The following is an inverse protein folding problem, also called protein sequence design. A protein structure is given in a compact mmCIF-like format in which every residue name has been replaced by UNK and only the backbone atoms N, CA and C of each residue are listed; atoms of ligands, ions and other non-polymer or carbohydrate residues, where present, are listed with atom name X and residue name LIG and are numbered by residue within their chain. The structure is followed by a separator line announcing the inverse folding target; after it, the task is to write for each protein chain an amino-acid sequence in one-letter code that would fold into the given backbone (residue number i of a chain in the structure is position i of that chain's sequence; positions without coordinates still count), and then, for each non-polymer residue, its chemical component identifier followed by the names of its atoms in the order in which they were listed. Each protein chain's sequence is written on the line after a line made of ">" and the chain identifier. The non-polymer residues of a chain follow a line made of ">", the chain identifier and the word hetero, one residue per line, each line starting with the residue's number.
data_IF_202098780723
#
_entry.id   IF_202098780723
#
_cell.length_a   1.000
_cell.length_b   1.000
_cell.length_c   1.000
_cell.angle_alpha   90.00
_cell.angle_beta   90.00
_cell.angle_gamma   90.00
#
_symmetry.space_group_name_H-M   'P 1'
#
loop_
_entity.id
_entity.type
_entity.pdbx_description
1 polymer ?
#
# COMPACT_ATOMS: atom_id res chain seq x y z
N UNK A 1 -9.81 -7.37 -13.18
CA UNK A 1 -9.97 -6.99 -11.89
C UNK A 1 -7.64 -7.27 -12.23
N UNK A 2 -6.76 -6.35 -11.57
CA UNK A 2 -5.26 -6.48 -11.59
C UNK A 2 -5.28 -7.31 -9.70
N UNK A 3 -3.97 -8.43 -9.93
CA UNK A 3 -3.48 -9.21 -9.09
C UNK A 3 -2.06 -8.83 -9.04
N UNK A 4 -1.22 -8.39 -7.87
CA UNK A 4 -0.32 -8.49 -7.52
C UNK A 4 0.36 -9.84 -6.83
N UNK A 5 0.62 -10.73 -7.64
CA UNK A 5 1.16 -12.53 -7.13
C UNK A 5 2.43 -12.53 -6.89
N UNK A 6 2.80 -11.78 -5.52
CA UNK A 6 3.87 -11.41 -4.78
C UNK A 6 4.76 -12.90 -5.01
N UNK A 7 4.45 -13.46 -4.56
CA UNK A 7 5.34 -14.87 -4.47
C UNK A 7 5.92 -15.37 -5.88
N UNK A 8 5.21 -15.17 -6.86
CA UNK A 8 5.00 -15.73 -8.25
C UNK A 8 6.25 -14.38 -9.04
N UNK A 9 6.33 -13.60 -8.42
CA UNK A 9 6.92 -12.36 -9.36
C UNK A 9 6.01 -11.66 -10.37
N UNK A 10 4.62 -11.56 -10.20
CA UNK A 10 4.19 -11.62 -11.39
C UNK A 10 3.10 -10.71 -10.87
N UNK A 11 2.46 -9.58 -12.15
CA UNK A 11 1.08 -8.76 -12.04
C UNK A 11 0.08 -9.74 -12.98
N UNK A 12 -1.04 -10.29 -12.81
CA UNK A 12 -2.29 -11.05 -12.96
C UNK A 12 -3.44 -10.13 -13.01
N UNK A 13 -3.87 -10.65 -14.26
CA UNK A 13 -5.04 -10.02 -15.01
C UNK A 13 -6.14 -11.11 -14.75
N UNK A 14 -7.29 -10.88 -14.31
CA UNK A 14 -8.14 -11.45 -13.93
C UNK A 14 -9.83 -10.87 -14.51
N UNK A 15 -10.27 -11.80 -15.33
CA UNK A 15 -11.76 -11.12 -16.10
C UNK A 15 -12.59 -12.15 -15.43
N UNK A 16 -13.33 -11.58 -14.60
CA UNK A 16 -14.00 -12.40 -13.60
C UNK A 16 -15.65 -12.86 -14.75
N UNK A 17 -15.70 -12.31 -15.36
CA UNK A 17 -17.05 -12.41 -16.42
C UNK A 17 -17.11 -14.14 -17.21
N UNK A 18 -15.63 -14.17 -17.03
CA UNK A 18 -14.95 -15.47 -18.53
C UNK A 18 -14.16 -16.21 -17.12
N UNK A 19 -14.19 -15.79 -15.94
CA UNK A 19 -13.52 -16.63 -15.03
C UNK A 19 -11.87 -17.17 -15.85
N UNK A 20 -11.09 -16.09 -16.10
CA UNK A 20 -9.90 -16.43 -16.77
C UNK A 20 -8.70 -15.70 -16.20
N UNK A 21 -7.58 -16.30 -15.77
CA UNK A 21 -6.76 -15.16 -15.38
C UNK A 21 -5.68 -15.47 -16.08
N UNK A 22 -5.12 -14.45 -16.70
CA UNK A 22 -3.35 -14.34 -17.20
C UNK A 22 -2.33 -13.53 -16.62
N UNK A 23 -1.49 -14.03 -17.01
CA UNK A 23 0.04 -12.30 -16.60
C UNK A 23 -0.42 -11.49 -17.15
N UNK A 24 -0.57 -10.09 -16.42
CA UNK A 24 -0.06 -9.06 -17.38
C UNK A 24 1.68 -8.31 -17.81
N UNK A 25 1.97 -8.83 -16.27
CA UNK A 25 4.10 -8.46 -16.39
C UNK A 25 4.35 -9.82 -15.30
N UNK A 26 5.44 -9.28 -15.70
CA UNK A 26 6.36 -10.57 -14.73
C UNK A 26 6.64 -11.85 -15.90
N UNK A 27 7.68 -12.09 -15.54
CA UNK A 27 8.27 -13.86 -16.66
C UNK A 27 8.02 -14.85 -15.51
N UNK A 28 7.90 -14.35 -13.98
CA UNK A 28 8.22 -15.59 -12.98
C UNK A 28 9.47 -15.82 -12.31
N UNK A 29 10.56 -15.25 -13.03
CA UNK A 29 11.44 -14.91 -12.43
C UNK A 29 11.60 -13.60 -11.56
N UNK A 30 12.60 -13.81 -10.16
CA UNK A 30 12.57 -12.74 -9.45
C UNK A 30 13.82 -11.61 -10.18
N UNK A 31 13.29 -10.36 -10.36
CA UNK A 31 14.18 -9.21 -10.55
C UNK A 31 15.46 -8.80 -9.84
N UNK A 32 16.26 -8.32 -10.30
CA UNK A 32 17.53 -8.25 -9.01
C UNK A 32 17.94 -6.68 -9.58
N UNK A 33 18.68 -5.76 -8.77
CA UNK A 33 19.14 -4.25 -8.84
C UNK A 33 19.44 -4.40 -10.15
N UNK A 34 18.77 -3.05 -10.96
CA UNK A 34 19.45 -2.78 -11.80
C UNK A 34 18.71 -3.00 -12.63
N UNK A 35 17.37 -3.85 -12.93
CA UNK A 35 16.68 -3.97 -13.90
C UNK A 35 15.98 -2.72 -14.43
N UNK A 36 16.27 -2.67 -15.65
CA UNK A 36 15.46 -1.20 -16.31
C UNK A 36 14.07 -1.47 -16.97
N UNK A 37 13.74 -2.82 -16.91
CA UNK A 37 12.38 -2.85 -17.64
C UNK A 37 12.66 -3.54 -19.05
N UNK A 38 11.10 -3.61 -19.84
CA UNK A 38 10.96 -4.08 -21.25
C UNK A 38 9.91 -4.50 -21.67
N UNK A 39 9.85 -5.16 -22.48
CA UNK A 39 8.34 -5.98 -22.80
C UNK A 39 7.76 -6.43 -21.33
N UNK A 40 6.35 -6.58 -21.02
CA UNK A 40 5.92 -6.44 -19.86
C UNK A 40 5.92 -8.04 -19.80
N UNK A 41 5.82 -9.55 -20.31
CA UNK A 41 6.22 -10.57 -20.35
C UNK A 41 7.46 -11.38 -20.31
N UNK A 42 8.51 -10.36 -20.37
CA UNK A 42 9.81 -10.82 -20.82
C UNK A 42 10.47 -10.45 -19.58
N UNK A 43 10.05 -8.92 -19.10
CA UNK A 43 10.58 -8.38 -17.96
C UNK A 43 10.49 -9.05 -16.38
N UNK A 44 11.85 -9.28 -16.18
CA UNK A 44 11.95 -10.02 -14.15
C UNK A 44 11.27 -9.22 -13.57
N UNK A 45 10.16 -9.14 -12.71
CA UNK A 45 10.20 -8.04 -11.47
C UNK A 45 10.08 -9.26 -10.01
N UNK A 46 10.02 -8.19 -9.05
CA UNK A 46 10.00 -9.09 -7.82
C UNK A 46 9.70 -8.32 -6.66
N UNK A 47 8.64 -9.13 -6.12
CA UNK A 47 7.78 -9.06 -4.94
C UNK A 47 6.87 -7.48 -5.53
N UNK A 48 6.13 -7.84 -6.06
CA UNK A 48 4.69 -6.91 -6.35
C UNK A 48 3.81 -7.22 -4.90
N UNK A 49 3.83 -6.21 -4.28
CA UNK A 49 3.08 -6.26 -3.05
C UNK A 49 1.61 -5.86 -3.40
N UNK A 50 1.25 -4.14 -3.99
CA UNK A 50 0.42 -3.94 -4.11
C UNK A 50 0.35 -2.86 -5.50
N UNK A 51 -0.94 -2.55 -5.87
CA UNK A 51 -0.86 -1.82 -7.21
C UNK A 51 -2.12 -1.25 -7.59
N UNK A 52 -2.27 0.41 -7.99
CA UNK A 52 -3.23 0.59 -8.42
C UNK A 52 -3.12 1.08 -9.86
N UNK A 53 -4.69 1.60 -10.71
CA UNK A 53 -5.16 1.69 -12.33
C UNK A 53 -5.42 3.42 -12.35
N UNK A 54 -4.40 3.70 -13.00
CA UNK A 54 -4.79 4.86 -13.57
C UNK A 54 -4.53 5.27 -15.33
N UNK A 55 -5.88 5.47 -15.95
CA UNK A 55 -5.15 5.69 -17.65
C UNK A 55 -4.60 4.80 -17.90
N UNK A 56 -5.29 3.20 -17.99
CA UNK A 56 -4.53 2.47 -18.82
C UNK A 56 -2.64 2.06 -18.00
N UNK A 57 -2.27 2.71 -16.97
CA UNK A 57 -1.13 2.65 -16.13
C UNK A 57 -1.28 1.49 -15.10
N UNK A 58 -0.70 0.90 -14.69
CA UNK A 58 -0.90 0.24 -13.45
C UNK A 58 0.63 0.75 -12.91
N UNK A 59 0.76 1.19 -11.41
CA UNK A 59 1.71 1.59 -10.69
C UNK A 59 1.63 0.69 -9.91
N UNK A 60 3.07 0.33 -9.74
CA UNK A 60 2.77 -1.71 -8.84
C UNK A 60 3.76 -0.94 -7.59
N UNK A 61 3.77 -1.72 -6.12
CA UNK A 61 4.89 -1.41 -4.97
C UNK A 61 5.25 -2.52 -5.36
N UNK A 62 6.82 -2.67 -5.67
CA UNK A 62 7.86 -2.94 -6.36
C UNK A 62 9.12 -3.63 -4.88
N UNK A 63 8.23 -4.21 -4.00
CA UNK A 63 9.21 -4.44 -2.60
C UNK A 63 10.64 -4.74 -2.93
N UNK A 64 10.19 -5.53 -3.10
CA UNK A 64 11.89 -6.57 -3.62
C UNK A 64 13.12 -5.68 -4.21
N UNK A 65 12.53 -4.20 -4.91
CA UNK A 65 13.59 -3.77 -5.71
C UNK A 65 13.84 -2.33 -5.23
N UNK A 66 12.76 -1.91 -3.91
CA UNK A 66 12.89 -1.02 -3.35
C UNK A 66 11.84 0.82 -4.57
N UNK A 67 10.97 0.22 -5.34
CA UNK A 67 11.24 1.06 -6.45
C UNK A 67 9.61 0.89 -6.84
N UNK A 68 8.75 1.78 -6.70
CA UNK A 68 7.49 1.96 -7.79
C UNK A 68 7.95 1.99 -9.03
N UNK A 69 7.16 0.56 -9.90
CA UNK A 69 7.39 0.50 -11.50
C UNK A 69 5.54 0.62 -11.91
N UNK A 70 5.51 0.86 -12.89
CA UNK A 70 4.92 1.37 -14.27
C UNK A 70 4.24 0.29 -15.30
N UNK A 71 3.57 -0.20 -15.42
CA UNK A 71 3.12 -1.15 -16.64
C UNK A 71 2.05 -0.40 -17.59
N UNK A 72 2.47 -0.26 -18.94
CA UNK A 72 1.77 0.51 -19.49
C UNK A 72 1.06 -0.64 -20.57
N UNK A 73 -0.65 -0.61 -19.71
CA UNK A 73 -1.51 -1.92 -20.58
C UNK A 73 -1.32 -1.65 -22.32
N UNK A 74 -0.96 -0.55 -22.93
CA UNK A 74 -0.99 -0.59 -24.32
C UNK A 74 0.06 -0.98 -25.10
N UNK A 75 0.91 -0.44 -24.79
CA UNK A 75 2.56 -0.57 -25.04
C UNK A 75 2.77 -1.97 -24.63
N UNK A 76 2.01 -2.89 -23.66
CA UNK A 76 2.88 -4.07 -22.82
C UNK A 76 4.26 -4.20 -22.91
N UNK A 77 4.48 -2.52 -22.01
CA UNK A 77 5.98 -2.39 -21.35
C UNK A 77 5.76 -1.80 -19.87
N UNK A 78 7.16 -2.82 -19.60
CA UNK A 78 7.29 -2.39 -17.62
C UNK A 78 8.73 -1.96 -17.49
N UNK A 79 8.39 -1.06 -16.58
CA UNK A 79 9.80 0.03 -16.20
C UNK A 79 9.70 0.26 -14.77
N UNK A 80 11.10 0.69 -14.14
CA UNK A 80 10.91 1.32 -12.90
C UNK A 80 10.38 3.14 -13.10
N UNK A 81 9.59 3.39 -12.54
CA UNK A 81 8.70 4.90 -12.01
C UNK A 81 9.54 5.95 -11.01
N UNK A 82 9.72 5.22 -10.24
CA UNK A 82 10.17 6.02 -8.85
C UNK A 82 11.07 5.61 -7.84
N UNK A 83 12.11 5.87 -7.52
CA UNK A 83 12.95 5.30 -6.60
C UNK A 83 14.60 4.60 -7.24
N UNK A 84 15.34 5.03 -6.48
CA UNK A 84 16.78 4.36 -7.47
C UNK A 84 16.75 3.17 -7.17
N UNK A 85 16.01 2.23 -6.68
CA UNK A 85 16.16 0.72 -6.01
C UNK A 85 17.28 0.72 -5.12
N UNK A 86 18.12 1.69 -4.43
CA UNK A 86 18.47 1.23 -3.06
C UNK A 86 17.73 1.65 -2.02
N UNK A 87 17.53 0.78 -1.06
CA UNK A 87 16.78 0.70 0.41
C UNK A 87 17.26 2.42 1.04
N UNK A 88 16.38 3.04 0.86
CA UNK A 88 16.93 4.74 1.83
C UNK A 88 15.58 5.35 1.94
N UNK A 89 15.49 5.88 2.77
CA UNK A 89 14.61 6.89 3.39
C UNK A 89 15.12 8.38 2.96
N UNK A 90 14.70 8.41 1.23
CA UNK A 90 15.35 10.11 0.38
C UNK A 90 14.26 10.56 -0.58
N UNK A 91 13.86 11.98 -0.10
CA UNK A 91 12.90 12.39 -1.07
C UNK A 91 13.61 13.12 -1.70
N UNK A 92 13.33 13.69 -3.13
CA UNK A 92 13.56 14.51 -4.35
C UNK A 92 12.88 13.98 -5.63
N UNK A 93 13.72 14.00 -6.91
CA UNK A 93 12.65 13.51 -8.01
C UNK A 93 12.83 12.06 -7.97
N UNK A 94 11.73 11.69 -8.82
CA UNK A 94 11.46 9.90 -8.86
C UNK A 94 12.14 9.20 -9.29
N UNK A 95 13.41 10.09 -10.12
CA UNK A 95 14.66 8.82 -10.43
C UNK A 95 16.04 8.55 -8.97
N UNK A 96 15.68 9.83 -8.06
CA UNK A 96 17.11 10.31 -7.27
C UNK A 96 16.44 9.56 -5.83
N UNK A 97 14.96 9.33 -5.69
CA UNK A 97 14.42 9.21 -4.06
C UNK A 97 14.51 8.04 -3.72
N UNK A 98 14.12 7.35 -2.90
CA UNK A 98 15.12 6.15 -2.09
C UNK A 98 13.78 5.51 -1.38
N UNK A 99 13.40 4.37 -1.49
CA UNK A 99 12.42 3.62 -0.50
C UNK A 99 12.69 2.48 0.18
N UNK A 100 12.17 1.76 1.23
CA UNK A 100 12.57 0.91 1.83
C UNK A 100 11.49 0.01 2.01
N UNK A 101 11.62 -1.39 1.01
CA UNK A 101 10.12 -2.25 0.66
C UNK A 101 8.83 -1.33 0.60
N UNK A 102 8.56 -0.70 -0.40
CA UNK A 102 7.42 0.00 -0.63
C UNK A 102 6.09 -1.11 -0.64
N UNK A 103 4.95 -1.12 0.04
CA UNK A 103 4.13 -2.06 0.05
C UNK A 103 2.90 -1.79 -0.26
N UNK A 104 2.37 -0.87 0.49
CA UNK A 104 0.80 -0.44 -0.21
C UNK A 104 0.77 1.01 -0.90
N UNK A 105 -0.49 0.94 -2.25
CA UNK A 105 -0.50 2.18 -2.80
C UNK A 105 -1.46 1.97 -2.80
N UNK A 106 -1.84 3.90 -3.04
CA UNK A 106 -3.10 4.52 -3.30
C UNK A 106 -3.12 5.76 -4.24
N UNK A 107 -3.99 5.68 -4.86
CA UNK A 107 -4.09 7.23 -6.00
C UNK A 107 -5.05 8.04 -5.84
N UNK A 108 -5.00 9.22 -5.31
CA UNK A 108 -6.01 10.36 -5.64
C UNK A 108 -5.41 11.98 -6.04
N UNK A 109 -6.16 11.99 -7.04
CA UNK A 109 -5.83 12.88 -8.38
C UNK A 109 -4.82 12.80 -9.14
N UNK A 110 -3.72 12.83 -8.88
CA UNK A 110 -2.34 13.17 -9.29
C UNK A 110 -1.28 12.52 -8.57
N UNK A 111 -2.04 11.92 -7.18
CA UNK A 111 -0.50 11.87 -6.47
C UNK A 111 -0.68 10.68 -6.05
N UNK A 112 0.24 9.51 -6.05
CA UNK A 112 0.10 8.30 -5.56
C UNK A 112 1.05 8.68 -3.96
N UNK A 113 0.05 7.67 -3.00
CA UNK A 113 0.79 7.62 -1.48
C UNK A 113 0.97 5.82 -1.55
N UNK A 114 1.59 6.13 -0.68
CA UNK A 114 2.78 4.89 -0.96
C UNK A 114 3.04 4.48 1.03
N UNK A 115 2.83 3.67 1.34
CA UNK A 115 2.84 2.97 2.62
C UNK A 115 4.51 2.16 2.25
N UNK A 116 6.09 2.80 2.81
CA UNK A 116 6.82 2.30 2.77
C UNK A 116 7.32 2.01 3.96
N UNK A 117 7.08 0.81 3.89
CA UNK A 117 6.89 -0.24 5.54
C UNK A 117 8.06 -0.14 6.09
N UNK A 118 9.61 -0.70 5.49
CA UNK A 118 10.51 -0.96 6.42
C UNK A 118 11.32 0.76 6.56
N UNK A 119 11.11 1.70 6.16
CA UNK A 119 10.95 3.03 6.94
C UNK A 119 10.18 3.30 7.71
N UNK A 120 8.53 2.83 7.79
CA UNK A 120 7.88 3.65 9.10
C UNK A 120 7.42 4.45 8.82
N UNK A 121 7.69 4.66 7.02
CA UNK A 121 6.74 6.50 6.78
C UNK A 121 6.10 5.88 5.82
N UNK A 122 5.22 7.11 5.31
CA UNK A 122 4.57 7.35 4.56
C UNK A 122 5.12 8.78 3.08
N UNK A 123 5.02 8.06 2.18
CA UNK A 123 5.46 8.91 0.90
C UNK A 123 4.21 9.21 0.25
N UNK A 124 4.67 10.55 -0.10
CA UNK A 124 3.46 10.89 -1.73
C UNK A 124 4.67 11.17 -2.93
N UNK A 125 4.40 10.53 -3.92
CA UNK A 125 4.37 10.91 -5.32
C UNK A 125 3.96 11.59 -6.58
N UNK A 126 4.15 12.96 -6.30
CA UNK A 126 3.42 13.57 -7.55
C UNK A 126 3.69 13.20 -9.08
N UNK A 127 2.54 12.71 -10.02
CA UNK A 127 2.42 12.22 -11.26
C UNK A 127 2.95 13.73 -11.94
N UNK A 128 3.04 13.74 -13.10
CA UNK A 128 3.98 14.75 -13.86
C UNK A 128 3.09 15.97 -13.94
N UNK A 129 3.83 17.01 -14.19
CA UNK A 129 4.46 17.15 -14.16
C UNK A 129 5.79 17.05 -13.17
N UNK A 130 5.33 17.17 -11.94
CA UNK A 130 5.71 17.58 -10.97
C UNK A 130 7.41 16.30 -10.46
N UNK A 131 6.68 15.32 -10.94
CA UNK A 131 7.33 14.46 -10.85
C UNK A 131 8.42 14.13 -9.53
N UNK A 132 8.14 14.46 -8.48
CA UNK A 132 8.81 14.36 -6.89
C UNK A 132 8.56 13.37 -6.15
N UNK A 133 9.00 12.83 -4.69
CA UNK A 133 8.76 12.00 -4.27
C UNK A 133 9.10 12.98 -2.50
N UNK A 134 8.13 13.05 -1.40
CA UNK A 134 8.19 13.72 0.02
C UNK A 134 7.94 12.80 0.57
N UNK A 135 8.58 12.58 1.73
CA UNK A 135 7.78 11.97 2.81
C UNK A 135 6.62 12.85 3.55
N UNK A 136 5.69 12.37 3.71
CA UNK A 136 4.32 12.93 4.59
C UNK A 136 4.18 12.56 5.99
N UNK A 137 4.45 11.26 6.37
CA UNK A 137 4.51 10.70 7.50
C UNK A 137 5.40 10.09 8.34
N UNK A 138 6.07 9.88 9.50
CA UNK A 138 6.93 9.37 10.02
C UNK A 138 8.31 10.03 10.15
N UNK A 139 9.67 8.94 10.83
CA UNK A 139 10.40 9.54 11.64
C UNK A 139 11.61 9.47 10.57
N UNK A 140 12.90 9.62 11.38
CA UNK A 140 13.97 9.01 10.22
C UNK A 140 14.05 7.41 10.18
N UNK A 141 14.94 7.06 9.15
CA UNK A 141 15.19 5.37 8.99
C UNK A 141 15.06 4.80 10.37
N UNK A 142 14.95 3.60 10.23
CA UNK A 142 14.70 3.06 11.49
C UNK A 142 13.92 3.82 12.90
N UNK A 143 13.25 5.09 12.93
CA UNK A 143 12.62 5.12 13.60
C UNK A 143 11.01 4.79 13.70
N UNK A 144 10.46 3.72 14.52
CA UNK A 144 9.40 3.62 14.43
C UNK A 144 8.71 3.35 15.72
N UNK A 145 7.65 3.37 16.32
CA UNK A 145 6.46 3.30 17.63
C UNK A 145 5.20 3.44 17.29
N UNK A 146 4.10 3.52 17.85
CA UNK A 146 3.13 4.55 17.85
C UNK A 146 3.25 5.87 18.04
N UNK A 147 2.95 6.42 17.74
CA UNK A 147 3.09 8.11 18.01
C UNK A 147 2.07 8.81 17.00
N UNK A 148 0.97 9.29 17.21
CA UNK A 148 0.50 10.32 16.73
C UNK A 148 0.86 11.81 16.03
N UNK A 149 0.83 12.41 15.16
CA UNK A 149 1.48 13.54 15.76
C UNK A 149 1.14 14.24 13.98
N UNK A 150 2.15 14.78 13.44
CA UNK A 150 2.25 15.81 12.30
C UNK A 150 3.58 15.16 11.65
N UNK A 151 3.55 15.19 10.31
CA UNK A 151 4.88 15.26 9.42
C UNK A 151 6.01 14.45 10.39
N UNK A 152 7.43 14.69 11.30
CA UNK A 152 8.55 13.92 11.04
C UNK A 152 8.16 13.51 12.96
N UNK A 153 6.97 13.58 13.39
CA UNK A 153 6.54 13.70 14.90
C UNK A 153 6.35 12.75 14.86
N UNK A 154 5.35 12.03 13.57
CA UNK A 154 4.44 10.68 13.75
C UNK A 154 5.86 9.33 13.95
N UNK A 155 4.90 8.23 14.66
CA UNK A 155 5.76 7.03 14.58
C UNK A 155 4.31 5.76 14.25
N UNK A 156 4.90 5.29 12.79
CA UNK A 156 4.18 3.90 12.47
C UNK A 156 5.29 2.88 12.47
N UNK A 157 4.77 1.66 12.29
CA UNK A 157 5.08 0.40 12.61
C UNK A 157 5.06 -0.60 11.57
N UNK A 158 5.97 -0.58 10.58
CA UNK A 158 5.87 -1.63 9.54
C UNK A 158 4.17 -1.12 8.60
N UNK A 159 3.72 -0.05 8.20
CA UNK A 159 2.54 0.05 7.73
C UNK A 159 2.46 -0.58 6.25
N UNK A 160 1.55 -1.65 5.96
CA UNK A 160 1.71 -2.49 4.55
C UNK A 160 0.62 -2.24 4.04
N UNK A 161 -0.64 -1.55 4.44
CA UNK A 161 -1.66 -1.14 3.45
C UNK A 161 -2.30 0.33 3.88
N UNK A 162 -2.57 0.78 2.52
CA UNK A 162 -2.72 2.17 2.44
C UNK A 162 -4.48 2.39 1.19
N UNK A 163 -5.49 3.05 2.13
CA UNK A 163 -6.34 3.37 1.55
C UNK A 163 -7.10 4.63 1.22
N UNK A 164 -7.49 5.49 0.16
CA UNK A 164 -7.91 6.95 0.30
C UNK A 164 -9.77 6.72 0.14
N UNK A 165 -9.75 7.71 0.95
CA UNK A 165 -11.22 8.06 0.85
C UNK A 165 -11.48 9.56 0.59
N UNK A 166 -11.90 10.68 -0.10
CA UNK A 166 -11.94 11.81 -0.22
C UNK A 166 -10.33 12.04 0.51
N UNK A 167 -10.65 13.37 1.24
CA UNK A 167 -8.81 13.85 1.75
C UNK A 167 -8.31 13.23 2.82
N UNK A 168 -8.66 11.50 2.90
CA UNK A 168 -8.40 10.87 3.97
C UNK A 168 -7.76 10.14 3.35
N UNK A 169 -6.41 9.43 4.25
CA UNK A 169 -5.61 8.43 3.76
C UNK A 169 -5.98 7.42 5.17
N UNK A 170 -6.35 6.19 4.99
CA UNK A 170 -6.63 5.43 6.03
C UNK A 170 -5.32 4.15 5.61
N UNK A 171 -4.49 3.76 6.79
CA UNK A 171 -3.15 3.41 7.14
C UNK A 171 -3.03 1.89 8.04
N UNK A 172 -2.68 0.70 7.63
CA UNK A 172 -2.94 -0.52 8.52
C UNK A 172 -0.97 -0.06 9.11
N UNK A 173 -1.46 0.26 10.47
CA UNK A 173 -0.19 0.25 11.05
C UNK A 173 -0.02 -1.53 11.90
N UNK A 174 0.30 -1.54 10.54
CA UNK A 174 0.36 -3.23 11.11
C UNK A 174 1.03 -4.05 12.10
N UNK A 175 2.05 -3.96 12.88
CA UNK A 175 2.43 -4.41 14.41
C UNK A 175 2.12 -3.17 15.51
N UNK A 176 1.73 -2.53 15.10
CA UNK A 176 0.88 -1.26 15.68
C UNK A 176 -0.65 -2.12 16.28
N UNK A 177 -1.48 -2.82 15.64
CA UNK A 177 -2.29 -3.67 15.82
C UNK A 177 -3.53 -2.62 15.70
N UNK A 178 -2.95 -1.68 14.28
CA UNK A 178 -4.16 -0.26 14.27
C UNK A 178 -5.05 0.22 13.18
N UNK A 179 -5.22 0.96 12.67
CA UNK A 179 -5.81 1.87 11.24
C UNK A 179 -5.58 2.98 11.89
N UNK A 180 -4.57 3.80 11.68
CA UNK A 180 -4.45 5.06 11.50
C UNK A 180 -4.96 6.24 10.22
N UNK A 181 -5.10 7.07 10.48
CA UNK A 181 -5.89 8.26 9.41
C UNK A 181 -4.96 9.06 9.36
N UNK A 182 -4.39 9.75 8.21
CA UNK A 182 -3.59 10.20 7.91
C UNK A 182 -4.37 11.72 6.72
N UNK A 183 -4.16 13.04 7.42
CA UNK A 183 -4.95 14.05 6.48
C UNK A 183 -3.67 14.39 5.58
N UNK A 184 -3.51 14.38 4.49
CA UNK A 184 -2.11 14.68 3.35
C UNK A 184 -1.78 16.17 3.39
N UNK A 185 -2.92 17.13 3.34
CA UNK A 185 -2.83 18.64 3.32
C UNK A 185 -2.48 18.98 4.84
N UNK A 186 -2.40 18.35 5.87
CA UNK A 186 -1.56 18.90 7.26
C UNK A 186 -1.01 18.50 7.86
N UNK A 187 -0.62 17.15 7.26
CA UNK A 187 0.34 16.17 7.32
C UNK A 187 0.05 15.20 8.88
N UNK A 188 -1.15 15.31 9.52
CA UNK A 188 -1.90 15.04 10.06
C UNK A 188 -2.24 13.74 10.41
N UNK A 189 -1.58 13.17 11.44
CA UNK A 189 -1.57 11.56 11.42
C UNK A 189 -2.61 11.56 13.22
N UNK A 190 -3.60 10.34 13.19
CA UNK A 190 -4.43 9.98 14.44
C UNK A 190 -4.53 8.58 14.09
N UNK A 191 -4.69 8.06 15.38
CA UNK A 191 -5.66 6.36 15.39
C UNK A 191 -6.77 6.62 14.94
N UNK A 192 -7.42 6.00 14.29
CA UNK A 192 -8.64 5.77 13.56
C UNK A 192 -9.22 4.27 14.67
N UNK A 193 -8.77 3.40 14.35
CA UNK A 193 -9.74 1.88 14.85
C UNK A 193 -8.35 1.13 15.27
N UNK A 194 -8.66 0.72 16.60
CA UNK A 194 -8.01 -0.68 16.81
C UNK A 194 -7.45 0.00 18.51
N UNK A 195 -6.83 -1.06 19.41
CA UNK A 195 -6.42 -0.85 20.82
C UNK A 195 -5.66 -0.58 21.04
N UNK A 196 -4.14 -1.17 19.92
CA UNK A 196 -3.12 -1.69 19.68
C UNK A 196 -2.83 -2.80 20.76
N UNK A 197 -3.61 -3.11 20.57
CA UNK A 197 -3.56 -4.56 21.52
C UNK A 197 -3.81 -6.11 20.47
N UNK A 198 -2.87 -7.13 20.57
CA UNK A 198 -3.32 -8.16 19.14
C UNK A 198 -4.51 -8.60 19.66
N UNK A 199 -5.16 -9.04 18.81
CA UNK A 199 -6.79 -9.68 19.02
C UNK A 199 -7.74 -9.53 18.05
N UNK A 200 -9.07 -9.87 18.26
CA UNK A 200 -10.57 -10.27 17.37
C UNK A 200 -11.24 -9.57 17.74
N UNK A 201 -11.58 -8.69 19.11
CA UNK A 201 -12.33 -8.38 19.58
C UNK A 201 -13.29 -7.22 18.40
N UNK A 202 -14.82 -7.23 18.61
CA UNK A 202 -15.24 -6.02 17.75
C UNK A 202 -15.47 -5.25 18.50
N UNK A 203 -15.92 -3.87 18.09
CA UNK A 203 -16.93 -2.88 18.61
C UNK A 203 -16.44 -1.59 18.48
N UNK A 204 -16.31 -0.28 19.43
CA UNK A 204 -16.48 0.91 19.09
C UNK A 204 -14.53 0.87 18.81
N UNK A 205 -14.55 2.10 17.95
CA UNK A 205 -13.06 2.06 17.32
C UNK A 205 -11.96 1.60 18.51
N UNK A 206 -11.56 2.53 19.38
CA UNK A 206 -10.84 2.74 20.33
C UNK A 206 -10.09 1.16 21.43
N UNK A 207 -11.71 0.33 21.32
CA UNK A 207 -11.76 -1.02 22.11
C UNK A 207 -11.93 -2.32 20.98
N UNK A 208 -11.96 -2.18 19.46
CA UNK A 208 -11.82 -3.07 18.77
C UNK A 208 -9.96 -3.59 18.92
N UNK A 209 -9.86 -4.80 18.23
CA UNK A 209 -8.65 -5.50 18.45
C UNK A 209 -8.35 -5.59 16.79
N UNK A 210 -7.37 -5.82 16.61
CA UNK A 210 -6.98 -6.31 15.14
C UNK A 210 -5.58 -7.25 15.57
N UNK A 211 -5.06 -8.17 14.62
CA UNK A 211 -3.96 -8.47 14.66
C UNK A 211 -2.93 -8.28 13.43
N UNK A 212 -2.14 -7.53 13.23
CA UNK A 212 -1.21 -7.54 12.26
C UNK A 212 -2.56 -6.98 10.89
N UNK A 213 -2.85 -6.01 10.87
CA UNK A 213 -3.85 -5.54 9.64
C UNK A 213 -3.16 -5.58 8.37
N UNK A 214 -2.92 -6.02 7.69
CA UNK A 214 -2.52 -5.51 6.06
C UNK A 214 -3.73 -4.68 5.22
N UNK A 215 -3.55 -5.42 4.42
CA UNK A 215 -4.73 -4.56 2.96
C UNK A 215 -5.54 -3.99 3.18
N UNK A 216 -6.23 -3.02 3.12
CA UNK A 216 -7.11 -2.23 2.64
C UNK A 216 -7.94 -1.86 1.77
N UNK A 217 -9.46 -1.79 1.87
CA UNK A 217 -10.25 -1.33 0.77
C UNK A 217 -11.38 -0.87 1.15
N UNK A 218 -11.43 0.76 0.64
CA UNK A 218 -12.49 1.78 0.88
C UNK A 218 -13.74 1.63 0.19
N UNK A 219 -14.67 2.08 1.23
CA UNK A 219 -16.26 2.20 0.03
C UNK A 219 -15.93 3.93 0.50
N UNK A 220 -17.78 4.52 0.22
CA UNK A 220 -18.11 5.63 0.99
C UNK A 220 -18.40 5.61 2.12
N UNK A 221 -18.93 4.67 2.97
CA UNK A 221 -19.38 3.78 4.00
C UNK A 221 -18.23 3.36 5.08
N UNK A 222 -17.43 2.53 4.20
CA UNK A 222 -16.71 1.52 5.07
C UNK A 222 -15.78 1.56 4.79
N UNK A 223 -14.68 1.22 5.58
CA UNK A 223 -13.15 0.81 5.32
C UNK A 223 -13.35 -0.94 5.99
N UNK A 224 -12.71 -1.83 4.95
CA UNK A 224 -12.59 -2.90 4.54
C UNK A 224 -11.02 -3.40 4.73
N UNK A 225 -11.18 -4.47 6.26
CA UNK A 225 -9.39 -4.49 6.43
C UNK A 225 -9.16 -6.31 6.13
N UNK A 226 -8.33 -6.53 5.69
CA UNK A 226 -7.85 -7.57 6.16
C UNK A 226 -7.00 -8.12 7.51
N UNK A 227 -7.41 -8.68 8.06
CA UNK A 227 -7.00 -8.66 9.56
C UNK A 227 -6.60 -9.74 9.67
N UNK A 228 -5.25 -9.75 9.02
CA UNK A 228 -4.23 -11.14 8.93
C UNK A 228 -4.14 -12.14 9.69
N UNK A 229 -3.78 -11.87 10.47
CA UNK A 229 -3.51 -12.89 12.17
C UNK A 229 -4.44 -13.11 12.59
N UNK A 230 -5.75 -12.91 12.46
CA UNK A 230 -6.84 -13.42 12.96
C UNK A 230 -7.75 -14.29 11.91
N UNK A 231 -6.85 -14.23 10.27
CA UNK A 231 -7.40 -14.75 9.09
C UNK A 231 -9.13 -14.15 8.89
N UNK A 232 -9.06 -13.14 9.50
CA UNK A 232 -10.43 -12.59 9.14
C UNK A 232 -10.67 -11.07 8.11
N UNK A 233 -11.45 -10.70 7.51
CA UNK A 233 -12.12 -9.53 7.22
C UNK A 233 -12.78 -8.74 8.04
N UNK A 234 -12.50 -7.47 8.51
CA UNK A 234 -13.24 -6.38 9.35
C UNK A 234 -13.60 -5.09 8.28
N UNK A 235 -14.61 -5.08 9.15
CA UNK A 235 -15.20 -4.07 8.56
C UNK A 235 -15.63 -2.35 9.37
N UNK A 236 -15.10 -1.48 8.93
CA UNK A 236 -14.70 -0.23 9.77
C UNK A 236 -15.68 1.00 9.24
N UNK A 237 -16.56 1.38 10.34
CA UNK A 237 -17.38 1.93 9.66
C UNK A 237 -17.00 3.68 9.95
N UNK A 238 -16.66 4.24 8.40
CA UNK A 238 -15.91 5.64 8.44
C UNK A 238 -17.07 6.94 9.04
N UNK A 239 -17.41 6.76 9.80
CA UNK A 239 -18.67 7.77 10.45
C UNK A 239 -18.22 7.73 12.02
N UNK A 240 -18.93 6.14 12.20
CA UNK A 240 -18.41 6.09 13.75
C UNK A 240 -17.11 5.53 14.11
N UNK A 241 -16.48 4.60 13.28
CA UNK A 241 -15.29 4.15 13.77
C UNK A 241 -15.57 2.36 14.02
N UNK A 242 -16.88 1.99 14.54
CA UNK A 242 -17.60 0.72 14.59
C UNK A 242 -16.92 -0.08 13.91
N UNK A 243 -16.27 -1.36 14.32
CA UNK A 243 -15.60 -2.58 14.02
C UNK A 243 -16.52 -3.52 14.25
N UNK A 244 -16.75 -4.50 12.75
CA UNK A 244 -17.03 -6.04 13.03
C UNK A 244 -16.79 -6.62 11.87
N UNK A 245 -16.72 -7.93 12.59
CA UNK A 245 -16.40 -8.74 11.91
C UNK A 245 -17.35 -9.62 10.47
N UNK A 246 -16.94 -9.49 9.49
CA UNK A 246 -17.68 -10.06 8.35
C UNK A 246 -17.39 -11.65 8.34
N UNK A 247 -19.03 -12.43 8.59
CA UNK A 247 -18.88 -13.55 7.93
C UNK A 247 -19.20 -13.75 6.77
N UNK A 248 -18.31 -14.67 6.14
CA UNK A 248 -18.72 -15.62 4.70
C UNK A 248 -20.00 -16.76 4.88
N UNK A 249 -21.47 -16.31 4.68
CA UNK A 249 -22.28 -17.59 4.28
C UNK A 249 -21.18 -18.37 3.36
N UNK A 250 -21.04 -19.80 3.09
CA UNK A 250 -20.62 -21.08 2.48
C UNK A 250 -21.93 -21.13 1.88
N UNK A 251 -22.82 -20.86 1.00
CA UNK A 251 -24.11 -21.67 0.25
C UNK A 251 -23.44 -23.22 0.15
N UNK A 252 -23.62 -23.92 0.46
CA UNK A 252 -23.24 -25.83 0.32
C UNK A 252 -24.43 -25.96 -0.86
#
# INVERSE_FOLDING_TARGET
>A
MYIADTENHLVRAAHLGMRLVATAAGNGHQGLWGEHGGASLETPISSPWDLVVANRILFVAMAGLHQIWMIDLDRQLTFPYAGSGREARLDGSVDEAGFAQPSGITLVGSTLYVADSESNIIRAIALPPANDVRTLAGGDLFEFGDRDGRGDDVRLQHPLGIAASGDRLFIADTYNHRIKVLDPASRKVKAFAGSGKPGSEDGAAGKAQFYEPGGLSVTSQALYVADTNNHAIRRVSLTTGQVDTITLATTV
#
